data_IF_976474511190
#
_entry.id   IF_976474511190
#
_cell.length_a   1.000
_cell.length_b   1.000
_cell.length_c   1.000
_cell.angle_alpha   90.00
_cell.angle_beta   90.00
_cell.angle_gamma   90.00
#
_symmetry.space_group_name_H-M   'P 1'
#
loop_
_entity.id
_entity.type
_entity.pdbx_description
1 polymer ?
#
# COMPACT_ATOMS: atom_id res chain seq x y z
N UNK A 1 -15.06 20.46 10.46
CA UNK A 1 -13.99 20.11 9.38
C UNK A 1 -12.64 19.69 10.22
N UNK A 2 -12.05 19.64 11.21
CA UNK A 2 -11.11 18.96 12.03
C UNK A 2 -11.69 17.43 11.69
N UNK A 3 -12.59 16.71 11.98
CA UNK A 3 -12.79 14.99 12.04
C UNK A 3 -12.80 14.93 10.61
N UNK A 4 -12.86 16.04 9.30
CA UNK A 4 -12.42 15.28 7.93
C UNK A 4 -10.80 15.30 7.59
N UNK A 5 -9.93 15.24 8.53
CA UNK A 5 -8.54 15.09 8.19
C UNK A 5 -7.76 13.80 8.55
N UNK A 6 -8.72 13.52 9.96
CA UNK A 6 -8.01 12.44 10.29
C UNK A 6 -8.48 11.14 9.80
N UNK A 7 -9.39 11.03 8.95
CA UNK A 7 -9.72 9.73 8.76
C UNK A 7 -9.03 9.44 7.44
N UNK A 8 -8.24 10.00 6.87
CA UNK A 8 -7.57 9.74 5.53
C UNK A 8 -6.39 8.93 5.14
N UNK A 9 -5.42 9.38 6.40
CA UNK A 9 -4.45 8.53 6.42
C UNK A 9 -4.46 6.97 6.63
N UNK A 10 -4.99 6.65 7.22
CA UNK A 10 -5.29 4.83 7.36
C UNK A 10 -5.97 5.05 6.35
N UNK A 11 -6.58 5.04 5.32
CA UNK A 11 -7.28 4.57 4.46
C UNK A 11 -6.86 4.09 3.13
N UNK A 12 -5.70 5.04 2.90
CA UNK A 12 -4.95 4.61 1.80
C UNK A 12 -4.14 3.21 2.25
N UNK A 13 -3.28 3.39 3.24
CA UNK A 13 -2.66 2.33 4.03
C UNK A 13 -3.75 1.17 4.22
N UNK A 14 -4.91 1.59 4.91
CA UNK A 14 -5.94 0.31 4.35
C UNK A 14 -6.19 -0.39 3.62
N UNK A 15 -6.00 0.39 2.34
CA UNK A 15 -6.68 0.13 0.93
C UNK A 15 -5.60 -0.58 0.54
N UNK A 16 -4.18 0.15 0.40
CA UNK A 16 -2.94 -0.14 -0.12
C UNK A 16 -2.51 -1.55 0.76
N UNK A 17 -3.19 -1.51 1.97
CA UNK A 17 -3.37 -2.95 3.13
C UNK A 17 -4.07 -3.80 2.50
N UNK A 18 -5.17 -4.22 2.17
CA UNK A 18 -6.53 -4.67 1.96
C UNK A 18 -6.02 -5.41 0.39
N UNK A 19 -5.34 -4.23 -0.37
CA UNK A 19 -4.87 -4.16 -1.91
C UNK A 19 -3.61 -5.39 -2.19
N UNK A 20 -2.20 -4.70 -1.00
CA UNK A 20 -1.21 -5.79 -1.11
C UNK A 20 -1.76 -7.10 -0.17
N UNK A 21 -2.46 -6.86 0.82
CA UNK A 21 -2.93 -8.51 1.54
C UNK A 21 -3.69 -9.24 0.74
N UNK A 22 -5.11 -8.78 -0.24
CA UNK A 22 -5.65 -9.57 -0.50
C UNK A 22 -4.50 -10.07 -2.34
N UNK A 23 -3.71 -9.08 -2.31
CA UNK A 23 -3.02 -9.79 -3.62
C UNK A 23 -1.56 -10.01 -3.20
N UNK A 24 -0.68 -9.67 -2.59
CA UNK A 24 -0.08 -9.88 -2.06
C UNK A 24 0.37 -10.97 -0.82
N UNK A 25 -0.63 -10.71 0.17
CA UNK A 25 -0.27 -11.97 0.98
C UNK A 25 -1.33 -13.27 1.11
N UNK A 26 -2.00 -13.37 0.49
CA UNK A 26 -3.43 -13.87 0.16
C UNK A 26 -2.79 -15.01 -0.74
N UNK A 27 -2.53 -14.74 -2.34
CA UNK A 27 -2.19 -15.63 -3.27
C UNK A 27 0.00 -15.94 -2.99
N UNK A 28 0.48 -15.15 -2.01
CA UNK A 28 1.19 -15.43 -2.45
C UNK A 28 2.19 -16.53 -1.74
N UNK A 29 2.05 -17.46 -2.91
CA UNK A 29 2.78 -18.84 -1.82
C UNK A 29 3.91 -19.38 -2.91
N UNK A 30 5.12 -19.28 -2.87
CA UNK A 30 5.50 -19.92 -3.46
C UNK A 30 6.52 -20.35 -4.64
N UNK A 31 8.00 -19.86 -5.11
CA UNK A 31 8.69 -21.03 -5.50
C UNK A 31 9.72 -20.50 -5.29
N UNK A 32 10.71 -21.85 -4.08
CA UNK A 32 12.12 -22.47 -4.16
C UNK A 32 12.65 -22.73 -5.49
N UNK A 33 13.16 -21.62 -6.15
CA UNK A 33 14.13 -22.07 -7.51
C UNK A 33 15.54 -22.91 -6.94
N UNK A 34 15.59 -23.72 -7.66
CA UNK A 34 16.57 -24.81 -7.27
C UNK A 34 17.07 -24.66 -8.76
N UNK A 35 17.95 -24.54 -9.58
CA UNK A 35 18.25 -25.08 -10.76
C UNK A 35 18.30 -26.33 -11.06
N UNK A 36 17.22 -26.73 -11.68
CA UNK A 36 17.20 -28.63 -12.13
C UNK A 36 15.84 -28.96 -12.32
N UNK A 37 14.93 -28.14 -11.53
CA UNK A 37 13.95 -29.33 -10.93
C UNK A 37 12.97 -29.08 -12.19
N UNK A 38 12.74 -30.39 -13.03
CA UNK A 38 11.65 -30.28 -13.73
C UNK A 38 10.42 -30.23 -12.84
N UNK A 39 9.69 -29.58 -12.50
CA UNK A 39 8.16 -29.86 -12.46
C UNK A 39 7.47 -30.38 -13.08
N UNK A 40 7.55 -31.72 -12.78
CA UNK A 40 6.41 -32.33 -13.14
C UNK A 40 4.83 -32.19 -13.31
N UNK A 41 4.04 -31.09 -13.44
CA UNK A 41 2.96 -31.06 -13.53
C UNK A 41 2.48 -31.89 -13.98
N UNK A 42 1.78 -32.92 -13.44
CA UNK A 42 0.83 -34.25 -13.90
C UNK A 42 0.07 -33.52 -14.65
N UNK A 43 -1.10 -34.25 -15.54
CA UNK A 43 -1.57 -33.97 -16.36
C UNK A 43 -3.15 -32.57 -15.69
N UNK A 44 -3.67 -32.79 -14.27
CA UNK A 44 -4.68 -33.01 -13.76
C UNK A 44 -4.45 -31.80 -12.42
N UNK A 45 -4.33 -30.79 -13.53
CA UNK A 45 -4.55 -29.09 -12.54
C UNK A 45 -5.69 -29.59 -13.41
N UNK A 46 -6.78 -29.68 -12.39
CA UNK A 46 -8.23 -28.97 -13.06
C UNK A 46 -8.47 -27.59 -12.54
N UNK A 47 -9.54 -27.29 -13.40
CA UNK A 47 -10.29 -25.74 -13.49
C UNK A 47 -10.63 -25.34 -11.80
N UNK A 48 -9.84 -25.06 -11.09
CA UNK A 48 -10.19 -24.91 -9.54
C UNK A 48 -10.48 -23.12 -9.71
N UNK A 49 -11.87 -23.23 -8.56
CA UNK A 49 -12.25 -21.81 -8.23
C UNK A 49 -12.81 -21.93 -6.73
N UNK A 50 -11.94 -20.73 -6.43
CA UNK A 50 -12.17 -20.20 -5.08
C UNK A 50 -12.92 -19.33 -4.60
N UNK A 51 -13.96 -19.40 -3.34
CA UNK A 51 -14.60 -18.05 -3.00
C UNK A 51 -14.22 -18.19 -1.70
N UNK A 52 -13.84 -16.54 -1.33
CA UNK A 52 -13.75 -16.34 -0.25
C UNK A 52 -14.08 -14.74 0.19
N UNK A 53 -15.15 -15.60 1.71
CA UNK A 53 -15.74 -13.96 2.33
C UNK A 53 -14.63 -13.09 2.90
N UNK A 54 -14.44 -11.99 2.70
CA UNK A 54 -13.47 -11.08 3.36
C UNK A 54 -13.77 -10.37 4.83
N UNK A 55 -13.19 -10.60 5.69
CA UNK A 55 -14.15 -10.02 7.00
C UNK A 55 -12.60 -9.21 7.62
N UNK A 56 -13.20 -8.08 8.83
CA UNK A 56 -12.16 -7.12 9.34
C UNK A 56 -13.17 -7.14 10.65
N UNK A 57 -12.11 -7.82 11.76
CA UNK A 57 -12.52 -8.01 13.00
C UNK A 57 -13.75 -8.52 13.23
N UNK A 58 -14.15 -9.19 12.34
CA UNK A 58 -15.95 -10.25 12.12
C UNK A 58 -16.94 -9.71 11.46
N UNK A 59 -16.60 -8.65 11.02
CA UNK A 59 -17.20 -7.92 9.98
C UNK A 59 -17.02 -8.03 8.53
N UNK A 60 -18.12 -8.31 7.96
CA UNK A 60 -17.90 -8.98 6.32
C UNK A 60 -17.63 -7.42 5.78
N UNK A 61 -16.68 -7.55 4.84
CA UNK A 61 -16.37 -6.10 4.01
C UNK A 61 -15.91 -6.41 2.62
N UNK A 62 -16.07 -7.61 2.32
CA UNK A 62 -15.95 -8.20 0.82
C UNK A 62 -15.66 -9.31 0.63
N UNK A 63 -15.11 -10.16 -0.77
CA UNK A 63 -15.19 -11.60 -1.04
C UNK A 63 -13.83 -11.10 -2.21
N UNK A 64 -13.38 -12.49 -2.34
CA UNK A 64 -12.44 -12.73 -3.32
C UNK A 64 -12.98 -13.72 -4.20
N UNK A 65 -12.66 -13.70 -5.57
CA UNK A 65 -12.59 -15.02 -6.16
C UNK A 65 -11.60 -15.45 -7.09
N UNK A 66 -11.16 -16.51 -7.07
CA UNK A 66 -9.83 -16.66 -7.97
C UNK A 66 -9.78 -17.92 -8.71
N UNK A 67 -10.00 -18.30 -9.75
CA UNK A 67 -9.89 -19.07 -10.64
C UNK A 67 -8.57 -19.35 -10.99
N UNK A 68 -8.05 -21.00 -11.10
CA UNK A 68 -6.73 -21.36 -11.76
C UNK A 68 -6.96 -22.43 -12.81
N UNK A 69 -6.66 -22.18 -14.31
CA UNK A 69 -6.86 -23.20 -14.92
C UNK A 69 -5.69 -23.44 -16.02
N UNK A 70 -5.42 -24.54 -16.64
CA UNK A 70 -4.80 -24.96 -18.04
C UNK A 70 -5.07 -23.74 -19.00
N UNK A 71 -4.26 -23.18 -19.62
CA UNK A 71 -4.74 -22.41 -20.82
C UNK A 71 -3.42 -22.57 -21.79
N UNK A 72 -3.49 -21.59 -23.18
CA UNK A 72 -2.98 -21.75 -24.09
C UNK A 72 -2.20 -19.92 -24.50
N UNK A 73 -1.67 -19.64 -23.87
CA UNK A 73 -0.91 -17.92 -24.45
C UNK A 73 0.15 -18.41 -25.58
N UNK A 74 -0.18 -17.65 -26.45
CA UNK A 74 0.66 -17.40 -27.65
C UNK A 74 1.36 -18.72 -28.48
N UNK A 75 0.48 -19.66 -28.58
CA UNK A 75 0.57 -21.13 -28.39
C UNK A 75 1.66 -22.47 -28.08
N UNK A 76 1.73 -21.63 -26.48
CA UNK A 76 2.47 -21.95 -25.46
C UNK A 76 1.41 -22.70 -24.32
N UNK A 77 1.48 -23.75 -24.05
CA UNK A 77 0.72 -24.04 -22.51
C UNK A 77 1.08 -24.00 -21.29
N UNK A 78 0.48 -23.79 -20.72
CA UNK A 78 0.75 -23.14 -19.52
C UNK A 78 -0.86 -23.28 -17.81
N UNK A 79 -0.26 -22.36 -17.00
CA UNK A 79 -1.33 -21.83 -15.99
C UNK A 79 -1.73 -20.77 -16.16
N UNK A 80 -2.89 -20.66 -16.88
CA UNK A 80 -3.79 -19.24 -16.05
C UNK A 80 -4.22 -19.20 -14.82
N UNK A 81 -3.79 -18.04 -14.28
CA UNK A 81 -4.90 -17.58 -12.71
C UNK A 81 -5.41 -16.35 -12.87
N UNK A 82 -7.30 -15.85 -12.67
CA UNK A 82 -7.57 -15.20 -12.73
C UNK A 82 -7.90 -14.75 -11.34
N UNK A 83 -8.06 -13.20 -10.85
CA UNK A 83 -8.79 -13.05 -9.60
C UNK A 83 -9.51 -12.02 -9.53
N UNK A 84 -10.47 -11.98 -8.71
CA UNK A 84 -11.62 -11.12 -8.51
C UNK A 84 -11.35 -10.36 -6.95
N UNK A 85 -11.12 -9.70 -6.40
CA UNK A 85 -11.60 -9.20 -5.29
C UNK A 85 -12.59 -7.82 -5.31
N UNK A 86 -13.28 -7.89 -4.10
CA UNK A 86 -14.35 -6.90 -4.09
C UNK A 86 -14.25 -6.50 -2.40
N UNK A 87 -13.97 -5.12 -2.14
CA UNK A 87 -14.31 -4.69 -0.66
C UNK A 87 -15.37 -3.27 -1.21
N UNK A 88 -15.75 -3.24 0.41
CA UNK A 88 -16.86 -2.14 0.71
C UNK A 88 -16.07 -2.11 2.48
N UNK A 89 -15.99 -0.39 2.14
CA UNK A 89 -14.98 0.11 3.46
C UNK A 89 -16.11 1.35 3.69
N UNK A 90 -16.07 1.47 4.88
CA UNK A 90 -16.63 2.35 5.48
C UNK A 90 -15.38 3.49 6.17
N UNK A 91 -15.55 4.56 5.57
CA UNK A 91 -14.40 5.45 5.89
C UNK A 91 -15.13 6.91 6.11
N UNK A 92 -15.07 7.30 7.41
CA UNK A 92 -15.65 8.76 7.48
C UNK A 92 -17.51 9.20 7.42
N UNK A 93 -17.57 7.80 7.79
CA UNK A 93 -19.20 7.54 7.31
C UNK A 93 -19.54 6.84 6.15
N UNK A 94 -18.62 7.47 4.94
CA UNK A 94 -19.41 7.02 3.55
C UNK A 94 -18.74 5.60 3.09
N UNK A 95 -19.33 4.75 2.50
CA UNK A 95 -19.45 3.36 1.88
C UNK A 95 -18.00 3.96 0.58
N UNK A 96 -17.40 3.53 0.59
CA UNK A 96 -16.17 3.54 -0.24
C UNK A 96 -15.99 1.65 -0.90
N UNK A 97 -16.11 1.71 -2.38
CA UNK A 97 -16.22 0.09 -2.91
C UNK A 97 -14.59 0.05 -3.87
N UNK A 98 -13.82 -0.84 -3.63
CA UNK A 98 -12.80 -1.31 -4.18
C UNK A 98 -13.31 -2.43 -4.90
N UNK A 99 -12.71 -2.47 -6.53
CA UNK A 99 -12.64 -3.56 -7.17
C UNK A 99 -11.26 -3.80 -7.96
N UNK A 100 -10.65 -4.88 -7.51
CA UNK A 100 -9.28 -5.27 -8.15
C UNK A 100 -10.00 -6.51 -9.02
N UNK A 101 -9.36 -6.75 -10.35
CA UNK A 101 -9.24 -7.40 -11.38
C UNK A 101 -7.54 -7.87 -11.35
N UNK A 102 -7.04 -8.88 -11.05
CA UNK A 102 -5.90 -9.50 -11.85
C UNK A 102 -5.75 -10.75 -12.47
N UNK A 103 -4.74 -10.96 -13.32
CA UNK A 103 -4.22 -11.89 -14.11
C UNK A 103 -2.72 -12.42 -14.33
N UNK A 104 -2.44 -13.89 -14.38
CA UNK A 104 -1.22 -14.05 -14.57
C UNK A 104 -1.68 -15.36 -15.47
N UNK A 105 -0.22 -15.32 -16.31
CA UNK A 105 0.15 -16.92 -17.17
C UNK A 105 1.16 -16.84 -16.93
N UNK A 106 1.97 -18.33 -16.39
CA UNK A 106 2.77 -18.80 -16.05
C UNK A 106 3.12 -20.00 -17.34
N UNK A 107 4.11 -20.53 -17.96
CA UNK A 107 4.60 -21.71 -18.56
C UNK A 107 4.25 -22.75 -17.64
N UNK A 108 3.90 -24.16 -18.54
CA UNK A 108 4.23 -25.77 -17.77
C UNK A 108 4.96 -25.27 -16.75
N UNK A 109 6.36 -24.52 -16.39
CA UNK A 109 7.55 -24.74 -15.88
C UNK A 109 7.29 -23.90 -14.70
N UNK A 110 6.26 -23.38 -14.55
CA UNK A 110 5.90 -22.22 -13.49
C UNK A 110 6.96 -20.63 -13.58
N UNK A 111 7.31 -20.43 -14.99
CA UNK A 111 8.14 -19.41 -15.47
C UNK A 111 7.05 -18.59 -15.32
N UNK A 112 6.98 -17.15 -14.94
CA UNK A 112 5.93 -16.20 -15.28
C UNK A 112 6.15 -16.01 -16.66
N UNK A 113 5.16 -15.48 -17.45
CA UNK A 113 5.30 -14.68 -18.69
C UNK A 113 4.40 -13.44 -19.00
N UNK A 114 3.33 -13.29 -18.46
CA UNK A 114 2.77 -12.11 -18.50
C UNK A 114 2.15 -11.68 -17.00
N UNK A 115 1.30 -10.60 -16.40
CA UNK A 115 0.35 -10.42 -15.81
C UNK A 115 -0.35 -9.03 -15.71
N UNK A 116 -1.48 -9.08 -15.22
CA UNK A 116 -2.18 -7.62 -15.55
C UNK A 116 -3.10 -7.54 -13.95
N UNK A 117 -3.05 -6.13 -13.77
CA UNK A 117 -3.58 -5.87 -12.70
C UNK A 117 -4.95 -4.25 -13.01
N UNK A 118 -5.85 -4.61 -12.68
CA UNK A 118 -6.70 -3.14 -12.75
C UNK A 118 -7.67 -3.15 -11.51
N UNK A 119 -7.21 -1.89 -10.85
CA UNK A 119 -8.08 -1.37 -9.75
C UNK A 119 -9.01 -0.44 -10.23
N UNK A 120 -10.12 -0.53 -9.44
CA UNK A 120 -11.49 0.94 -9.53
C UNK A 120 -11.94 0.84 -8.19
N UNK A 121 -12.02 2.37 -8.05
CA UNK A 121 -12.75 3.08 -6.73
C UNK A 121 -13.07 4.55 -7.12
N UNK A 122 -14.27 4.29 -6.83
CA UNK A 122 -15.00 5.62 -7.49
C UNK A 122 -14.57 5.69 -8.85
N UNK A 123 -14.24 7.11 -9.52
CA UNK A 123 -13.04 7.61 -10.83
C UNK A 123 -11.84 7.29 -10.27
N UNK A 124 -11.07 6.97 -10.13
CA UNK A 124 -10.04 6.79 -9.59
C UNK A 124 -9.62 4.58 -10.49
N UNK A 125 -8.67 4.94 -11.53
CA UNK A 125 -8.80 3.46 -12.07
C UNK A 125 -7.10 3.71 -12.01
N UNK A 126 -6.31 2.31 -12.14
CA UNK A 126 -5.30 2.25 -12.64
C UNK A 126 -5.20 0.60 -13.03
N UNK A 127 -4.90 0.78 -14.21
CA UNK A 127 -4.06 -0.69 -15.07
C UNK A 127 -2.69 -0.73 -14.59
N UNK A 128 -2.28 -1.61 -14.34
CA UNK A 128 -0.84 -2.54 -14.56
C UNK A 128 -0.56 -3.37 -15.19
N UNK A 129 0.23 -3.85 -15.98
CA UNK A 129 0.55 -4.98 -17.01
C UNK A 129 2.09 -4.89 -17.34
N UNK A 130 2.26 -6.58 -17.04
CA UNK A 130 3.65 -6.61 -17.43
C UNK A 130 4.11 -8.11 -18.40
N UNK A 131 5.29 -7.72 -18.89
CA UNK A 131 5.67 -8.98 -19.66
C UNK A 131 7.37 -9.50 -19.15
N UNK A 132 7.16 -10.69 -19.30
CA UNK A 132 8.42 -11.59 -18.84
C UNK A 132 9.41 -11.35 -20.30
N UNK A 133 10.49 -10.17 -20.15
CA UNK A 133 11.75 -10.29 -21.35
C UNK A 133 13.05 -10.77 -20.82
N UNK A 134 13.54 -11.50 -21.40
CA UNK A 134 15.29 -12.08 -20.59
C UNK A 134 15.46 -12.06 -19.55
N UNK A 135 15.88 -11.09 -19.05
CA UNK A 135 16.45 -10.68 -17.15
C UNK A 135 15.33 -10.22 -16.44
N UNK A 136 14.23 -9.72 -16.89
CA UNK A 136 13.20 -8.84 -16.11
C UNK A 136 11.74 -9.09 -16.56
N UNK A 137 10.85 -8.03 -16.17
CA UNK A 137 9.93 -7.51 -16.42
C UNK A 137 9.58 -6.39 -17.39
N UNK A 138 8.86 -6.37 -18.40
CA UNK A 138 8.31 -4.29 -18.89
C UNK A 138 7.14 -4.43 -18.43
N UNK A 139 6.98 -3.60 -17.70
CA UNK A 139 5.76 -2.93 -17.01
C UNK A 139 5.37 -1.64 -17.89
N UNK A 140 3.76 -2.01 -17.93
CA UNK A 140 3.17 -0.81 -18.14
C UNK A 140 1.88 -0.30 -17.33
N UNK A 141 2.30 0.61 -17.06
CA UNK A 141 0.91 1.19 -16.42
C UNK A 141 0.15 2.63 -16.53
N UNK A 142 -1.13 2.44 -16.54
CA UNK A 142 -1.95 3.09 -16.96
C UNK A 142 -2.97 3.96 -15.98
N UNK A 143 -2.69 4.95 -15.98
CA UNK A 143 -3.72 5.67 -14.74
C UNK A 143 -4.79 6.51 -15.24
N UNK A 144 -5.06 6.00 -16.18
CA UNK A 144 -5.89 7.04 -16.95
C UNK A 144 -6.01 8.12 -17.79
N UNK A 145 -5.18 9.09 -16.81
CA UNK A 145 -4.34 10.28 -17.24
C UNK A 145 -2.75 10.32 -17.83
N UNK A 146 -2.21 9.24 -17.33
CA UNK A 146 -1.14 8.95 -18.33
C UNK A 146 -0.34 7.24 -18.69
N UNK A 147 0.04 6.86 -19.29
CA UNK A 147 1.05 5.85 -19.82
C UNK A 147 2.23 5.86 -19.32
N UNK A 148 2.95 4.96 -18.54
CA UNK A 148 4.18 4.71 -18.19
C UNK A 148 4.66 3.18 -18.39
N UNK A 149 5.80 3.45 -19.35
CA UNK A 149 6.64 1.99 -19.46
C UNK A 149 7.99 2.08 -18.32
N UNK A 150 8.21 0.89 -17.85
CA UNK A 150 9.22 0.48 -17.26
C UNK A 150 9.74 -1.18 -17.30
N UNK A 151 11.27 -1.03 -17.05
CA UNK A 151 11.58 -2.13 -17.40
C UNK A 151 12.38 -2.38 -16.17
N UNK A 152 12.21 -3.35 -15.27
CA UNK A 152 12.76 -3.93 -13.52
C UNK A 152 13.14 -5.23 -13.76
N UNK A 153 14.51 -5.67 -13.40
CA UNK A 153 14.82 -6.51 -13.54
C UNK A 153 14.39 -7.54 -12.08
N UNK A 154 14.03 -8.54 -12.20
CA UNK A 154 13.64 -9.86 -11.84
C UNK A 154 14.66 -10.96 -12.05
N UNK A 155 14.92 -12.05 -10.87
CA UNK A 155 15.12 -13.52 -10.97
C UNK A 155 14.40 -13.97 -11.63
N UNK A 156 14.91 -14.94 -12.27
CA UNK A 156 14.10 -16.01 -13.13
C UNK A 156 13.03 -16.73 -12.55
N UNK A 157 12.93 -16.97 -11.62
CA UNK A 157 11.74 -17.44 -10.57
C UNK A 157 11.37 -16.52 -9.52
N UNK A 158 11.07 -15.16 -10.18
CA UNK A 158 10.29 -14.55 -8.75
C UNK A 158 8.69 -14.74 -9.40
N UNK A 159 7.73 -14.49 -8.43
CA UNK A 159 6.72 -14.96 -8.57
C UNK A 159 6.23 -13.44 -8.84
N UNK A 160 4.63 -13.32 -9.36
CA UNK A 160 3.76 -12.27 -9.08
C UNK A 160 2.92 -12.82 -7.73
N UNK A 161 2.04 -12.23 -7.10
CA UNK A 161 1.37 -12.27 -5.69
C UNK A 161 0.13 -13.85 -6.09
N UNK A 162 -0.44 -13.43 -6.89
CA UNK A 162 -1.33 -14.28 -7.54
C UNK A 162 -1.40 -15.69 -7.84
N UNK A 163 0.29 -15.94 -7.92
CA UNK A 163 0.56 -17.55 -8.67
C UNK A 163 0.70 -18.38 -7.73
N UNK A 164 0.48 -18.34 -6.32
CA UNK A 164 1.80 -18.38 -4.97
C UNK A 164 0.72 -19.89 -4.44
N UNK A 165 -0.57 -19.97 -4.31
CA UNK A 165 -1.07 -21.37 -3.87
C UNK A 165 -1.37 -22.02 -4.92
N UNK A 166 -1.21 -22.05 -5.96
CA UNK A 166 -1.53 -23.23 -6.83
C UNK A 166 -0.16 -24.22 -6.50
N UNK A 167 1.37 -23.44 -6.42
CA UNK A 167 2.43 -23.87 -6.20
C UNK A 167 2.74 -24.48 -4.58
N UNK A 168 1.95 -24.30 -3.73
CA UNK A 168 1.81 -25.30 -2.38
C UNK A 168 2.08 -26.80 -2.69
N UNK A 169 0.65 -26.97 -3.93
CA UNK A 169 0.11 -28.12 -3.87
C UNK A 169 1.51 -28.59 -4.44
N UNK A 170 2.40 -28.64 -5.15
CA UNK A 170 3.50 -29.10 -5.53
C UNK A 170 4.60 -29.52 -4.96
N UNK A 171 4.94 -28.46 -3.35
CA UNK A 171 5.61 -29.04 -2.76
C UNK A 171 5.28 -29.35 -1.14
N UNK A 172 5.12 -30.80 -0.81
CA UNK A 172 4.93 -31.25 0.02
C UNK A 172 6.13 -30.56 1.26
N UNK A 173 5.93 -29.58 1.73
CA UNK A 173 6.87 -28.79 2.84
C UNK A 173 6.19 -29.89 4.04
N UNK A 174 7.60 -30.28 4.41
CA UNK A 174 7.34 -30.88 5.68
C UNK A 174 7.22 -30.05 7.12
N UNK A 175 7.10 -30.41 8.12
CA UNK A 175 6.92 -29.84 9.02
C UNK A 175 7.98 -29.13 9.58
N UNK A 176 7.98 -27.70 9.90
CA UNK A 176 8.95 -27.06 10.19
C UNK A 176 9.79 -26.43 9.21
N UNK A 177 9.73 -26.97 8.04
CA UNK A 177 10.57 -26.61 6.99
C UNK A 177 10.19 -25.30 6.70
N UNK A 178 11.11 -24.73 6.37
CA UNK A 178 10.87 -23.06 6.10
C UNK A 178 11.31 -22.83 4.24
N UNK A 179 10.62 -22.11 3.77
CA UNK A 179 10.47 -21.06 1.97
C UNK A 179 10.78 -20.39 1.78
N UNK A 180 12.11 -19.70 1.66
CA UNK A 180 11.98 -18.54 1.02
C UNK A 180 12.49 -18.14 -0.26
N UNK A 181 11.51 -17.11 -0.75
CA UNK A 181 11.43 -16.81 -1.91
C UNK A 181 11.43 -15.20 -2.40
N UNK A 182 11.29 -14.92 -3.82
CA UNK A 182 11.03 -13.32 -3.94
C UNK A 182 9.73 -13.41 -5.11
N UNK A 183 8.92 -12.46 -4.64
CA UNK A 183 7.18 -11.90 -4.77
C UNK A 183 7.75 -10.62 -5.78
N UNK A 184 7.30 -10.46 -7.05
CA UNK A 184 7.36 -8.98 -7.91
C UNK A 184 5.85 -8.46 -6.74
N UNK A 185 5.67 -7.21 -6.68
CA UNK A 185 5.02 -6.46 -6.37
C UNK A 185 5.04 -4.95 -7.61
N UNK A 186 3.96 -5.46 -8.24
CA UNK A 186 3.43 -4.13 -9.09
C UNK A 186 3.64 -3.06 -8.87
N UNK A 187 2.93 -2.52 -7.82
CA UNK A 187 2.94 -1.44 -6.94
C UNK A 187 4.05 -0.80 -6.72
N UNK A 188 4.79 -1.59 -5.61
CA UNK A 188 6.40 -0.82 -5.28
C UNK A 188 7.19 -1.41 -6.07
N UNK A 189 6.62 -1.72 -7.38
CA UNK A 189 8.01 -2.04 -8.63
C UNK A 189 8.91 -2.67 -8.22
N UNK A 190 8.63 -3.33 -6.85
CA UNK A 190 10.26 -4.45 -6.40
C UNK A 190 10.00 -5.62 -5.99
N UNK A 191 11.07 -6.60 -6.44
CA UNK A 191 10.77 -8.05 -5.38
C UNK A 191 11.32 -8.12 -4.20
N UNK A 192 10.22 -8.77 -3.89
CA UNK A 192 10.03 -9.04 -1.88
C UNK A 192 10.24 -10.29 -1.55
N UNK A 193 10.79 -10.53 -0.67
CA UNK A 193 11.19 -11.55 -0.08
C UNK A 193 10.22 -12.01 0.94
N UNK A 194 9.50 -13.24 0.80
CA UNK A 194 8.57 -13.92 1.18
C UNK A 194 9.06 -15.63 1.38
N UNK A 195 8.75 -15.68 3.00
CA UNK A 195 8.69 -16.75 3.66
C UNK A 195 7.71 -17.44 4.55
N UNK A 196 7.98 -18.78 4.44
CA UNK A 196 7.08 -20.05 4.58
C UNK A 196 7.60 -20.90 4.99
N UNK A 197 6.69 -20.97 6.54
CA UNK A 197 6.99 -22.29 7.35
C UNK A 197 5.55 -23.07 7.43
N UNK A 198 5.68 -24.58 7.35
CA UNK A 198 4.17 -25.43 7.52
C UNK A 198 4.98 -25.49 9.26
N UNK A 199 3.63 -25.31 10.06
CA UNK A 199 3.89 -25.28 11.66
C UNK A 199 3.34 -26.39 11.80
N UNK A 200 2.51 -27.17 11.69
CA UNK A 200 1.21 -28.07 11.79
C UNK A 200 0.20 -28.78 11.09
N UNK A 201 -0.77 -29.45 11.32
CA UNK A 201 -2.09 -29.94 10.84
C UNK A 201 -2.93 -29.38 12.13
N UNK A 202 -3.94 -28.74 11.43
CA UNK A 202 -5.07 -28.57 12.43
C UNK A 202 -6.54 -29.32 11.66
N UNK A 203 -7.20 -29.55 12.54
CA UNK A 203 -8.98 -29.61 12.37
C UNK A 203 -9.88 -28.34 12.48
N UNK A 204 -10.30 -27.85 11.41
CA UNK A 204 -11.33 -26.95 11.12
C UNK A 204 -12.05 -27.33 10.85
N UNK A 205 -13.00 -26.16 11.20
CA UNK A 205 -14.74 -26.27 10.21
C UNK A 205 -15.00 -25.36 9.48
N UNK A 206 -15.51 -25.82 8.15
CA UNK A 206 -15.79 -25.12 6.72
C UNK A 206 -16.71 -26.07 6.18
N UNK A 207 -17.85 -25.03 5.95
CA UNK A 207 -19.02 -25.71 5.27
C UNK A 207 -20.59 -26.39 6.32
N UNK A 208 -20.10 -26.60 7.44
CA UNK A 208 -20.50 -26.92 8.18
C UNK A 208 -19.96 -28.49 8.18
N UNK A 209 -18.71 -29.01 8.37
CA UNK A 209 -17.58 -29.94 7.31
C UNK A 209 -16.56 -29.85 8.40
N UNK A 210 -16.00 -30.79 9.24
CA UNK A 210 -14.72 -31.02 9.94
C UNK A 210 -13.73 -31.69 8.84
N UNK A 211 -12.76 -30.60 8.34
CA UNK A 211 -11.68 -30.66 7.52
C UNK A 211 -9.97 -30.73 7.78
N UNK A 212 -9.46 -31.41 7.96
CA UNK A 212 -8.37 -31.78 8.23
C UNK A 212 -7.64 -30.62 7.22
N UNK A 213 -6.68 -29.67 7.83
CA UNK A 213 -5.84 -28.72 7.04
C UNK A 213 -4.46 -28.87 7.40
N UNK A 214 -3.55 -29.04 6.00
CA UNK A 214 -2.42 -27.91 7.30
C UNK A 214 -1.84 -26.61 7.12
N UNK A 215 -1.06 -26.05 8.24
CA UNK A 215 -1.05 -24.75 8.45
C UNK A 215 0.10 -24.70 8.62
N UNK A 216 0.06 -23.19 7.89
CA UNK A 216 1.46 -22.48 7.03
C UNK A 216 1.48 -21.15 7.75
N UNK A 217 2.35 -20.35 8.53
CA UNK A 217 3.17 -19.10 9.00
C UNK A 217 3.51 -18.47 7.58
N UNK A 218 3.12 -17.42 7.18
CA UNK A 218 3.71 -16.70 5.84
C UNK A 218 4.48 -15.37 6.73
N UNK A 219 5.12 -15.09 6.10
CA UNK A 219 5.96 -14.15 6.57
C UNK A 219 6.23 -12.63 5.33
N UNK A 220 5.51 -12.03 5.14
CA UNK A 220 5.22 -11.18 3.95
C UNK A 220 5.29 -9.73 4.43
N UNK A 221 6.36 -8.62 4.14
CA UNK A 221 6.63 -7.70 4.80
C UNK A 221 7.01 -7.74 5.83
N UNK A 222 7.05 -8.89 7.11
CA UNK A 222 7.29 -8.54 8.25
C UNK A 222 5.89 -9.22 8.51
N UNK A 223 4.42 -9.05 8.06
CA UNK A 223 3.12 -9.25 8.30
C UNK A 223 2.96 -10.73 8.40
N UNK A 224 2.86 -11.56 9.50
CA UNK A 224 2.51 -12.96 9.52
C UNK A 224 1.30 -12.94 9.52
N UNK A 225 0.71 -13.71 8.59
CA UNK A 225 -0.81 -14.37 7.98
C UNK A 225 -0.64 -15.99 8.66
N UNK A 226 -1.51 -16.57 9.01
CA UNK A 226 -1.61 -17.77 9.53
C UNK A 226 -2.71 -18.25 7.94
N UNK A 227 -2.54 -19.39 7.21
CA UNK A 227 -3.16 -19.88 6.66
C UNK A 227 -3.22 -22.34 6.48
N UNK A 228 -4.84 -21.99 6.61
CA UNK A 228 -5.13 -23.59 6.65
C UNK A 228 -5.41 -23.86 5.23
N UNK A 229 -4.74 -25.05 4.41
CA UNK A 229 -4.76 -25.02 3.44
C UNK A 229 -5.14 -26.99 3.53
N UNK A 230 -5.92 -27.39 2.64
CA UNK A 230 -6.55 -28.98 2.54
C UNK A 230 -5.14 -29.50 1.52
N UNK A 231 -4.72 -30.56 2.07
CA UNK A 231 -3.93 -31.72 1.20
C UNK A 231 -4.16 -31.45 -0.67
N UNK A 232 -5.40 -31.20 -0.96
CA UNK A 232 -5.80 -30.96 -2.34
C UNK A 232 -5.37 -29.53 -2.68
N UNK A 233 -5.07 -28.40 -1.83
CA UNK A 233 -4.91 -26.98 -1.89
C UNK A 233 -6.07 -26.08 -1.71
N UNK A 234 -6.52 -26.26 -1.57
CA UNK A 234 -7.99 -25.46 -1.17
C UNK A 234 -7.20 -24.65 0.32
N UNK A 235 -7.90 -23.73 0.44
CA UNK A 235 -7.12 -22.36 1.14
C UNK A 235 -9.07 -22.41 1.33
N UNK A 236 -9.11 -23.09 3.29
CA UNK A 236 -10.28 -22.90 3.75
C UNK A 236 -10.25 -21.59 4.58
N UNK A 237 -9.27 -21.10 5.33
CA UNK A 237 -9.44 -20.50 6.26
C UNK A 237 -7.46 -19.13 5.99
N UNK A 238 -7.82 -18.10 6.37
CA UNK A 238 -6.84 -17.06 6.37
C UNK A 238 -6.43 -16.23 7.27
N UNK A 239 -5.55 -15.75 8.40
CA UNK A 239 -5.89 -14.71 9.21
C UNK A 239 -4.50 -13.83 9.21
N UNK A 240 -4.58 -12.79 9.15
CA UNK A 240 -3.57 -11.67 8.99
C UNK A 240 -4.20 -11.05 10.21
N UNK A 241 -1.84 -10.46 10.91
CA UNK A 241 -1.84 -10.19 12.10
C UNK A 241 -2.01 -8.83 12.16
N UNK A 242 -3.27 -8.24 11.20
CA UNK A 242 -3.94 -6.69 10.89
C UNK A 242 -5.38 -7.02 11.42
N UNK A 243 -5.91 -8.02 11.46
CA UNK A 243 -7.46 -8.58 11.86
C UNK A 243 -8.30 -8.81 10.99
N UNK A 244 -7.51 -8.61 9.67
CA UNK A 244 -8.04 -9.52 8.39
C UNK A 244 -8.30 -11.03 8.77
N UNK A 245 -9.32 -11.42 8.42
CA UNK A 245 -9.61 -13.07 8.24
C UNK A 245 -10.60 -12.86 6.64
N UNK A 246 -10.15 -14.26 6.20
CA UNK A 246 -10.87 -14.78 5.05
C UNK A 246 -11.04 -15.97 5.36
N UNK A 247 -12.41 -16.52 4.82
CA UNK A 247 -12.80 -18.02 5.11
C UNK A 247 -13.77 -18.41 3.77
N UNK A 248 -13.19 -19.38 3.16
CA UNK A 248 -13.95 -20.02 1.92
C UNK A 248 -15.43 -20.30 2.12
N UNK A 249 -16.07 -19.66 1.22
CA UNK A 249 -17.38 -19.99 1.23
C UNK A 249 -18.02 -20.63 -0.14
N UNK A 250 -19.21 -20.27 -0.16
CA UNK A 250 -19.72 -20.94 -1.47
C UNK A 250 -19.94 -19.74 -2.30
N UNK A 251 -20.10 -19.33 -3.93
CA UNK A 251 -20.45 -18.15 -4.21
C UNK A 251 -21.43 -17.03 -3.70
N UNK A 252 -22.51 -17.62 -3.63
CA UNK A 252 -23.89 -16.81 -3.23
C UNK A 252 -23.87 -16.61 -1.73
N UNK A 253 -22.88 -17.14 -0.76
CA UNK A 253 -22.75 -16.39 0.16
C UNK A 253 -21.47 -15.16 0.43
N UNK A 254 -20.71 -15.84 -0.56
CA UNK A 254 -19.03 -14.75 -0.64
C UNK A 254 -19.93 -13.73 -1.21
N UNK A 255 -20.53 -13.43 -1.86
CA UNK A 255 -21.02 -12.15 -2.87
C UNK A 255 -22.51 -11.55 -2.34
N UNK A 256 -22.85 -12.31 -1.08
CA UNK A 256 -23.88 -11.26 -0.08
C UNK A 256 -23.03 -10.62 0.76
N UNK A 257 -22.54 -9.54 0.72
CA UNK A 257 -21.71 -7.73 1.23
C UNK A 257 -23.12 -7.59 1.82
N UNK A 258 -23.90 -8.45 2.09
CA UNK A 258 -25.43 -7.43 2.70
C UNK A 258 -25.57 -6.42 3.36
N UNK A 259 -26.57 -5.58 3.90
CA UNK A 259 -26.87 -4.47 4.26
C UNK A 259 -26.18 -3.75 5.76
N UNK A 260 -25.41 -5.00 6.18
CA UNK A 260 -25.24 -4.78 7.30
C UNK A 260 -23.87 -4.11 7.99
N UNK A 261 -24.00 -3.50 6.81
CA UNK A 261 -21.89 -2.67 6.70
C UNK A 261 -22.31 -1.04 6.59
N UNK A 262 -24.00 -0.52 6.07
CA UNK A 262 -24.91 0.65 5.93
C UNK A 262 -24.97 0.86 7.56
N UNK A 263 -23.84 1.64 8.34
CA UNK A 263 -24.89 2.87 9.44
C UNK A 263 -24.39 2.29 10.98
N UNK A 264 -23.32 0.90 11.08
CA UNK A 264 -23.02 0.42 11.88
C UNK A 264 -21.35 0.12 12.20
N UNK A 265 -20.93 0.60 11.28
CA UNK A 265 -19.06 0.51 11.14
C UNK A 265 -18.29 1.49 12.20
N UNK A 266 -17.69 0.93 13.06
CA UNK A 266 -16.38 2.00 13.24
C UNK A 266 -15.93 2.19 12.03
N UNK A 267 -15.24 3.40 11.76
CA UNK A 267 -14.83 4.15 10.57
C UNK A 267 -13.49 3.28 11.05
N UNK A 268 -13.36 2.53 9.85
CA UNK A 268 -12.23 2.13 9.91
C UNK A 268 -10.67 2.89 9.89
N UNK A 269 -10.80 4.04 9.99
CA UNK A 269 -9.23 4.58 10.23
C UNK A 269 -9.39 4.83 11.91
N UNK A 270 -10.39 5.08 12.32
CA UNK A 270 -10.52 4.88 13.79
C UNK A 270 -9.74 4.07 14.49
N UNK A 271 -10.37 2.51 13.52
CA UNK A 271 -9.67 1.48 14.16
C UNK A 271 -7.87 1.08 14.25
N UNK A 272 -7.17 2.17 13.28
CA UNK A 272 -5.89 1.77 13.19
C UNK A 272 -4.82 2.89 13.90
N UNK A 273 -6.27 3.83 14.40
CA UNK A 273 -5.70 5.29 15.30
C UNK A 273 -5.03 4.59 16.70
N UNK A 274 -4.33 5.47 16.85
CA UNK A 274 -3.24 5.06 17.78
C UNK A 274 -3.94 6.27 19.33
N UNK A 275 -4.77 5.52 20.30
CA UNK A 275 -5.67 6.52 21.08
C UNK A 275 -4.53 6.97 21.88
N UNK A 276 -4.36 8.09 21.94
CA UNK A 276 -3.50 9.50 23.19
C UNK A 276 -4.00 8.93 24.63
N UNK A 277 -2.81 9.26 25.33
CA UNK A 277 -3.18 8.83 27.01
C UNK A 277 -3.10 10.36 27.47
N UNK A 278 -2.87 10.88 26.51
CA UNK A 278 -3.52 12.80 26.91
C UNK A 278 -3.97 13.37 26.20
N UNK A 279 -4.85 14.75 26.24
CA UNK A 279 -5.44 15.42 25.45
C UNK A 279 -4.29 16.30 25.01
N UNK A 280 -3.60 16.50 23.86
CA UNK A 280 -2.86 17.85 23.38
C UNK A 280 -3.32 19.02 22.80
N UNK A 281 -3.42 20.07 24.15
CA UNK A 281 -3.79 21.44 23.99
C UNK A 281 -3.56 22.15 22.69
N UNK A 282 -4.17 22.82 21.80
CA UNK A 282 -3.52 23.32 20.70
C UNK A 282 -2.35 22.02 19.80
N UNK A 283 -3.03 21.29 19.33
CA UNK A 283 -1.44 20.71 19.17
C UNK A 283 -0.67 21.50 17.41
N UNK A 284 -1.52 22.12 16.89
CA UNK A 284 -1.20 23.16 16.14
C UNK A 284 0.19 23.79 15.88
N UNK A 285 0.41 24.23 17.24
CA UNK A 285 1.09 25.50 18.09
C UNK A 285 2.49 24.43 18.89
N UNK A 286 2.09 23.43 18.89
CA UNK A 286 3.16 22.36 19.64
C UNK A 286 4.79 22.55 18.97
N UNK A 287 5.42 22.99 20.12
CA UNK A 287 7.08 23.05 19.96
C UNK A 287 8.05 22.51 19.89
N UNK A 288 7.33 21.07 21.17
CA UNK A 288 8.39 19.94 21.90
C UNK A 288 7.15 19.13 22.06
N UNK A 289 7.48 17.19 21.45
CA UNK A 289 6.84 16.46 22.09
C UNK A 289 7.93 15.31 22.16
N UNK A 290 7.42 14.74 23.56
CA UNK A 290 8.38 13.82 24.07
C UNK A 290 7.46 12.37 23.99
N UNK A 291 8.03 10.91 23.49
CA UNK A 291 7.23 9.71 23.72
C UNK A 291 7.92 8.65 23.99
N UNK A 292 7.24 8.17 24.78
CA UNK A 292 7.78 6.64 24.76
C UNK A 292 7.20 5.62 23.49
N UNK A 293 8.25 5.72 22.61
CA UNK A 293 7.62 4.69 21.37
C UNK A 293 8.44 3.32 21.68
N UNK A 294 7.86 1.59 21.75
CA UNK A 294 8.44 0.73 22.00
C UNK A 294 9.21 0.51 22.79
N UNK A 295 9.42 1.24 24.27
CA UNK A 295 9.98 1.13 25.54
C UNK A 295 11.36 2.13 24.90
N UNK A 296 11.50 2.91 23.77
CA UNK A 296 12.18 3.56 23.92
C UNK A 296 11.60 5.55 23.75
N UNK A 297 12.58 6.25 24.35
CA UNK A 297 11.98 7.87 24.37
C UNK A 297 12.63 8.40 23.13
N UNK A 298 11.75 9.28 22.11
CA UNK A 298 11.79 10.15 21.25
C UNK A 298 11.47 11.43 21.64
N UNK A 299 12.30 12.39 21.31
CA UNK A 299 11.83 13.48 21.83
C UNK A 299 11.52 14.57 19.87
N UNK A 300 10.78 15.14 19.64
CA UNK A 300 10.10 15.45 18.40
C UNK A 300 10.46 17.12 18.21
N UNK A 301 11.16 17.71 17.96
CA UNK A 301 11.07 19.27 17.72
C UNK A 301 10.29 19.91 16.84
N UNK A 302 9.29 20.89 16.66
CA UNK A 302 9.36 21.45 15.48
C UNK A 302 9.94 22.37 14.79
N UNK A 303 10.31 22.43 13.64
CA UNK A 303 11.34 22.98 13.20
C UNK A 303 11.24 24.29 13.39
N UNK A 304 12.56 24.99 12.79
CA UNK A 304 12.24 26.26 13.31
C UNK A 304 12.49 26.92 11.94
N UNK A 305 12.07 28.67 11.84
CA UNK A 305 12.08 29.44 10.46
C UNK A 305 13.23 29.51 10.40
N UNK A 306 13.58 28.89 8.66
CA UNK A 306 15.03 29.04 8.36
C UNK A 306 15.44 30.14 8.02
N UNK A 307 16.80 30.22 8.88
CA UNK A 307 17.63 31.83 9.18
C UNK A 307 18.17 32.54 7.50
N UNK A 308 17.66 33.89 7.38
CA UNK A 308 17.56 34.54 5.69
C UNK A 308 18.96 34.32 5.35
N UNK A 309 20.08 34.29 6.20
CA UNK A 309 21.58 34.09 5.85
C UNK A 309 21.52 32.34 5.09
N UNK A 310 21.02 31.24 5.63
CA UNK A 310 21.42 30.07 5.26
C UNK A 310 20.21 29.62 4.00
N UNK A 311 19.16 30.51 3.63
CA UNK A 311 17.94 30.55 2.91
C UNK A 311 18.47 30.27 1.13
N UNK A 312 18.94 29.16 0.62
CA UNK A 312 19.40 28.81 -0.64
C UNK A 312 18.55 29.54 -1.59
N UNK A 313 18.95 29.89 -3.32
CA UNK A 313 18.34 30.27 -4.16
C UNK A 313 18.27 29.47 -4.76
N UNK A 314 17.12 29.77 -6.40
CA UNK A 314 17.55 28.23 -7.09
C UNK A 314 17.97 28.77 -8.30
N UNK A 315 18.53 27.40 -8.90
CA UNK A 315 17.72 26.27 -8.60
C UNK A 315 19.08 25.54 -7.95
N UNK A 316 18.32 24.47 -6.69
CA UNK A 316 19.22 24.15 -5.67
C UNK A 316 19.79 22.97 -6.53
N UNK A 317 19.39 22.11 -6.70
CA UNK A 317 20.31 21.11 -7.58
C UNK A 317 19.95 19.45 -7.28
N UNK A 318 20.07 18.81 -8.37
CA UNK A 318 19.99 17.22 -8.54
C UNK A 318 18.89 16.29 -7.67
N UNK A 319 17.51 16.30 -8.17
CA UNK A 319 16.47 16.10 -8.07
C UNK A 319 15.80 14.77 -8.85
N UNK A 320 16.14 13.39 -8.26
CA UNK A 320 15.76 12.30 -8.44
C UNK A 320 14.24 12.17 -8.83
N UNK A 321 14.14 11.83 -9.92
CA UNK A 321 12.54 11.96 -10.73
C UNK A 321 12.00 9.68 -10.12
N UNK A 322 10.90 10.25 -8.82
CA UNK A 322 10.60 8.62 -8.61
C UNK A 322 8.97 9.08 -9.55
N UNK A 323 8.67 7.19 -9.70
CA UNK A 323 7.82 6.93 -10.26
C UNK A 323 6.22 7.75 -10.24
N UNK A 324 5.97 8.16 -9.20
CA UNK A 324 4.92 8.37 -8.66
C UNK A 324 4.77 10.67 -8.58
N UNK A 325 6.20 10.60 -8.21
CA UNK A 325 6.31 12.29 -8.41
C UNK A 325 6.95 12.62 -9.70
N UNK A 326 6.12 12.58 -10.77
CA UNK A 326 6.75 13.05 -11.86
C UNK A 326 7.56 14.89 -11.79
N UNK A 327 8.56 14.91 -11.10
CA UNK A 327 8.79 16.52 -11.49
C UNK A 327 9.31 16.87 -12.97
N UNK A 328 9.58 16.11 -13.96
CA UNK A 328 9.85 16.58 -15.04
C UNK A 328 8.75 16.63 -15.68
N UNK A 329 7.43 16.02 -15.42
CA UNK A 329 6.63 16.70 -16.61
C UNK A 329 5.49 18.32 -16.78
N UNK A 330 5.84 18.32 -17.87
CA UNK A 330 5.85 19.62 -18.51
C UNK A 330 4.75 20.40 -17.84
N UNK A 331 3.40 19.77 -17.10
CA UNK A 331 2.37 20.19 -16.62
C UNK A 331 2.67 20.84 -15.41
N UNK A 332 3.33 19.61 -14.76
CA UNK A 332 3.89 20.31 -13.40
C UNK A 332 4.81 21.34 -12.85
N UNK A 333 5.69 20.94 -14.25
CA UNK A 333 7.15 22.27 -14.04
C UNK A 333 6.39 23.62 -14.70
N UNK A 334 5.23 23.66 -15.17
CA UNK A 334 4.30 24.62 -15.60
C UNK A 334 3.81 25.55 -14.56
N UNK A 335 2.92 24.78 -13.88
CA UNK A 335 2.35 25.14 -12.91
C UNK A 335 2.98 25.79 -11.91
N UNK A 336 4.16 24.96 -11.33
CA UNK A 336 5.52 25.30 -10.85
C UNK A 336 5.55 26.77 -10.85
N UNK A 337 6.37 27.04 -12.08
CA UNK A 337 6.81 28.35 -12.39
C UNK A 337 5.42 29.37 -12.42
N UNK A 338 4.46 29.03 -12.79
CA UNK A 338 3.29 29.91 -12.59
C UNK A 338 2.93 29.99 -10.77
N UNK A 339 2.88 29.09 -9.87
CA UNK A 339 2.74 29.57 -8.85
C UNK A 339 4.24 30.39 -7.88
N UNK A 340 4.99 29.82 -8.24
CA UNK A 340 6.04 31.26 -8.32
C UNK A 340 6.59 32.01 -8.92
N UNK A 341 6.38 32.30 -10.13
CA UNK A 341 6.94 33.15 -10.47
C UNK A 341 8.17 33.75 -10.63
N UNK A 342 8.42 34.79 -10.36
CA UNK A 342 10.07 35.42 -10.04
C UNK A 342 10.64 35.28 -8.93
N UNK A 343 9.78 34.79 -7.88
CA UNK A 343 10.48 34.31 -6.76
C UNK A 343 11.67 33.65 -6.85
N UNK A 344 13.16 33.60 -6.13
CA UNK A 344 14.26 32.81 -5.97
C UNK A 344 14.55 32.38 -5.11
N UNK A 345 13.78 33.11 -4.03
CA UNK A 345 14.04 32.66 -2.07
C UNK A 345 13.32 30.96 -2.08
N UNK A 346 14.05 29.79 -1.96
CA UNK A 346 13.41 28.74 -1.64
C UNK A 346 12.45 28.35 -0.94
N UNK A 347 12.67 29.27 0.33
CA UNK A 347 11.60 29.09 1.63
C UNK A 347 10.26 29.79 0.90
N UNK A 348 10.59 31.15 0.61
CA UNK A 348 9.24 31.63 0.25
C UNK A 348 8.56 30.97 -1.36
N UNK A 349 9.10 30.39 -1.94
CA UNK A 349 8.64 29.42 -2.94
C UNK A 349 8.09 28.13 -2.52
N UNK A 350 8.65 27.30 -1.69
CA UNK A 350 7.94 26.53 -0.69
C UNK A 350 6.40 26.73 -0.34
N UNK A 351 6.73 27.35 0.38
CA UNK A 351 5.51 28.34 1.42
C UNK A 351 4.47 28.63 0.44
N UNK A 352 4.89 29.48 -1.13
CA UNK A 352 4.02 29.55 -2.07
C UNK A 352 3.23 28.00 -2.46
N UNK A 353 4.37 27.38 -2.77
CA UNK A 353 3.43 25.89 -3.57
C UNK A 353 2.82 24.97 -2.67
N UNK A 354 3.13 25.21 -0.85
CA UNK A 354 2.03 25.00 0.33
C UNK A 354 0.27 25.51 -0.23
N UNK A 355 0.96 26.75 0.16
CA UNK A 355 -0.87 27.23 0.04
C UNK A 355 -1.12 27.07 -1.13
N UNK A 356 -0.51 27.47 -3.08
CA UNK A 356 -1.30 26.48 -3.51
C UNK A 356 -2.06 25.38 -4.11
N UNK A 357 -1.54 24.38 -3.29
CA UNK A 357 -1.76 22.98 -3.30
C UNK A 357 -2.89 22.93 -1.65
N UNK A 358 -2.62 23.36 -0.93
CA UNK A 358 -3.64 23.20 0.33
C UNK A 358 -5.16 24.28 -0.16
N UNK A 359 -4.88 25.50 -0.91
CA UNK A 359 -6.12 26.10 -1.14
C UNK A 359 -6.46 25.43 -2.42
N UNK A 360 -6.06 24.96 -3.76
CA UNK A 360 -6.77 24.06 -4.50
C UNK A 360 -6.73 22.48 -4.92
N UNK A 361 -6.81 21.91 -4.14
CA UNK A 361 -7.32 20.55 -3.81
C UNK A 361 -8.38 20.31 -2.57
N UNK A 362 -9.17 19.48 -3.23
CA UNK A 362 -10.49 19.26 -2.76
C UNK A 362 -9.93 18.32 -1.76
N UNK A 363 -10.17 18.12 -0.42
CA UNK A 363 -10.00 17.40 0.67
C UNK A 363 -10.99 16.09 0.22
N UNK A 364 -10.92 15.34 0.49
CA UNK A 364 -11.40 13.66 -0.20
C UNK A 364 -10.97 12.69 0.60
N UNK A 365 -11.56 11.88 0.63
CA UNK A 365 -10.66 10.37 1.24
C UNK A 365 -10.91 9.63 -0.36
N UNK A 366 -9.84 9.78 -0.68
CA UNK A 366 -9.35 8.98 -2.03
C UNK A 366 -8.64 7.70 -1.92
N UNK A 367 -8.96 6.61 -2.79
CA UNK A 367 -8.38 5.20 -2.77
C UNK A 367 -7.73 5.10 -3.63
N UNK A 368 -6.80 5.59 -3.56
CA UNK A 368 -6.14 5.82 -4.88
C UNK A 368 -4.35 5.74 -5.04
N UNK A 369 -3.50 5.14 -5.49
CA UNK A 369 -2.13 5.28 -5.75
C UNK A 369 -2.19 6.32 -6.17
N UNK A 370 -1.02 7.31 -5.36
CA UNK A 370 -1.44 9.05 -5.54
C UNK A 370 -0.39 9.02 -6.57
N UNK A 371 -0.52 9.48 -8.29
CA UNK A 371 0.50 10.28 -8.79
C UNK A 371 0.22 11.87 -9.01
N UNK A 372 1.82 12.62 -9.22
CA UNK A 372 0.89 13.82 -9.13
C UNK A 372 0.40 14.69 -10.20
N UNK A 373 0.45 13.95 -11.40
CA UNK A 373 0.12 14.04 -12.68
C UNK A 373 -1.73 13.93 -12.39
N UNK A 374 -2.23 12.68 -12.00
CA UNK A 374 -3.46 12.19 -11.69
C UNK A 374 -3.78 13.21 -10.54
N UNK A 375 -3.35 13.53 -9.40
CA UNK A 375 -4.09 14.83 -8.53
C UNK A 375 -3.82 16.40 -9.00
N UNK A 376 -2.90 16.45 -10.35
CA UNK A 376 -2.87 17.65 -10.81
C UNK A 376 -4.57 17.66 -11.50
N UNK A 377 -4.94 16.81 -12.61
CA UNK A 377 -5.99 16.44 -13.26
C UNK A 377 -7.11 16.81 -12.30
N UNK A 378 -6.90 15.78 -11.22
CA UNK A 378 -8.45 15.79 -10.13
C UNK A 378 -8.73 16.53 -9.59
N UNK A 379 -7.51 16.85 -9.19
CA UNK A 379 -7.96 18.46 -7.97
C UNK A 379 -8.65 17.95 -6.53
N UNK A 380 -8.04 16.64 -6.51
CA UNK A 380 -8.77 15.88 -5.52
C UNK A 380 -7.68 15.00 -4.95
N UNK A 381 -8.02 15.13 -3.05
CA UNK A 381 -7.34 13.75 -2.58
C UNK A 381 -7.07 14.38 -1.27
N UNK A 382 -6.26 13.64 -0.36
CA UNK A 382 -5.50 13.38 1.12
C UNK A 382 -4.34 14.01 1.19
N UNK A 383 -3.89 13.78 2.45
CA UNK A 383 -2.58 13.81 2.79
C UNK A 383 -1.32 13.61 1.67
N UNK A 384 -2.10 12.34 1.19
CA UNK A 384 -0.93 11.67 0.26
C UNK A 384 -0.81 12.21 -1.28
N UNK A 385 -1.46 12.64 -1.53
CA UNK A 385 -1.79 13.41 -3.03
C UNK A 385 -1.31 14.89 -3.01
N UNK A 386 -1.99 15.49 -1.41
CA UNK A 386 -1.39 16.98 -1.18
C UNK A 386 0.40 16.61 -1.61
N UNK A 387 0.96 15.89 -0.46
CA UNK A 387 2.32 15.67 -0.16
C UNK A 387 3.16 15.44 -1.77
N UNK A 388 2.21 14.53 -2.47
CA UNK A 388 2.81 14.04 -3.95
C UNK A 388 2.71 15.11 -5.36
N UNK A 389 2.33 15.75 -4.91
CA UNK A 389 1.40 17.05 -5.97
C UNK A 389 2.57 18.06 -5.28
N UNK A 390 3.04 18.04 -3.81
CA UNK A 390 3.98 19.18 -3.40
C UNK A 390 5.33 19.14 -3.56
N UNK A 391 5.28 17.62 -3.38
CA UNK A 391 6.87 17.23 -3.59
C UNK A 391 7.70 17.64 -5.41
N UNK A 392 6.30 17.25 -6.22
CA UNK A 392 6.87 17.14 -7.60
C UNK A 392 6.79 18.76 -7.81
N UNK A 393 6.16 19.69 -7.35
CA UNK A 393 5.89 20.83 -7.82
C UNK A 393 7.25 21.62 -7.11
N UNK A 394 7.72 21.49 -5.99
CA UNK A 394 9.02 21.88 -5.41
C UNK A 394 10.34 21.27 -6.46
N UNK A 395 10.25 20.17 -6.43
CA UNK A 395 11.18 19.55 -7.29
C UNK A 395 11.35 19.88 -8.71
N UNK A 396 10.39 20.18 -9.33
CA UNK A 396 10.45 21.03 -10.63
C UNK A 396 11.03 21.96 -10.69
N UNK A 397 11.14 22.64 -9.69
CA UNK A 397 11.64 24.20 -9.65
C UNK A 397 12.81 23.76 -8.75
N UNK A 398 13.63 22.55 -8.74
CA UNK A 398 14.79 22.81 -8.30
C UNK A 398 14.88 22.72 -6.35
N UNK A 399 13.95 22.59 -5.74
CA UNK A 399 13.96 22.52 -4.42
C UNK A 399 14.17 20.83 -3.88
N UNK A 400 14.77 20.56 -3.38
CA UNK A 400 14.92 18.91 -2.96
C UNK A 400 14.10 19.06 -1.83
N UNK A 401 13.26 18.02 -2.25
CA UNK A 401 11.84 17.49 -1.47
C UNK A 401 12.13 16.22 -0.99
N UNK A 402 11.67 15.47 -0.15
CA UNK A 402 11.45 14.13 0.33
C UNK A 402 9.97 14.01 0.83
N UNK A 403 9.14 13.03 0.70
CA UNK A 403 8.35 12.54 1.88
C UNK A 403 8.24 11.63 3.09
N UNK A 404 7.58 12.27 3.96
CA UNK A 404 7.90 11.14 5.34
C UNK A 404 6.34 10.66 5.32
N UNK A 405 6.50 9.73 6.01
CA UNK A 405 5.18 8.55 6.23
C UNK A 405 5.19 8.50 8.06
N UNK A 406 4.64 8.82 8.68
CA UNK A 406 4.49 9.23 9.83
C UNK A 406 3.00 8.98 10.71
N UNK A 407 2.89 9.52 11.88
CA UNK A 407 1.87 9.69 12.80
C UNK A 407 1.75 11.28 12.88
N UNK A 408 0.22 11.75 12.96
CA UNK A 408 0.20 13.32 13.56
C UNK A 408 -1.09 13.01 14.61
N UNK A 409 -1.32 14.25 15.83
CA UNK A 409 -2.32 14.26 16.60
C UNK A 409 -3.52 15.09 15.91
N UNK A 410 -4.52 13.93 16.02
CA UNK A 410 -5.77 14.79 15.79
C UNK A 410 -6.64 14.24 16.84
N UNK A 411 -7.42 14.95 17.38
CA UNK A 411 -8.83 15.33 18.64
C UNK A 411 -8.72 14.05 18.88
N UNK A 412 -7.81 13.64 20.17
CA UNK A 412 -7.48 12.77 20.92
C UNK A 412 -7.10 11.51 20.34
N UNK A 413 -6.07 11.13 19.24
CA UNK A 413 -5.05 10.21 18.84
C UNK A 413 -4.50 10.30 17.55
N UNK A 414 -3.35 9.77 17.55
CA UNK A 414 -2.23 9.78 16.47
C UNK A 414 -2.93 9.00 15.54
N UNK A 415 -3.06 9.57 14.35
CA UNK A 415 -3.46 8.95 12.99
C UNK A 415 -2.14 8.83 11.86
N UNK A 416 -2.35 7.49 11.14
CA UNK A 416 -1.08 7.89 10.30
C UNK A 416 -1.11 9.25 8.97
N UNK A 417 -0.02 9.70 8.50
CA UNK A 417 -0.01 10.92 8.10
C UNK A 417 1.10 10.97 7.39
N UNK A 418 0.95 11.29 5.98
CA UNK A 418 1.87 11.43 4.86
C UNK A 418 2.48 13.49 5.43
N UNK A 419 3.39 14.14 4.90
CA UNK A 419 4.03 15.48 4.54
C UNK A 419 5.51 15.39 4.16
N UNK A 420 5.41 16.56 3.19
CA UNK A 420 6.81 16.79 2.65
C UNK A 420 7.64 17.76 3.94
N UNK A 421 8.97 17.18 3.77
CA UNK A 421 10.10 18.23 3.83
C UNK A 421 10.93 18.90 2.57
N UNK A 422 11.58 19.89 2.81
CA UNK A 422 11.77 21.00 1.21
C UNK A 422 13.56 20.74 2.42
N UNK A 423 14.70 21.31 1.74
CA UNK A 423 15.54 21.48 1.74
C UNK A 423 16.05 23.20 1.04
N UNK A 424 15.97 24.20 2.36
CA UNK A 424 16.12 25.31 1.74
C UNK A 424 17.17 25.71 2.59
N UNK A 425 18.42 25.13 2.74
CA UNK A 425 19.97 25.15 3.28
C UNK A 425 19.70 24.65 4.86
N UNK A 426 18.48 24.60 5.25
CA UNK A 426 17.76 23.07 6.51
C UNK A 426 17.08 22.41 5.56
N UNK A 427 16.48 21.39 6.34
CA UNK A 427 15.30 20.38 5.98
C UNK A 427 14.52 20.95 6.96
N UNK A 428 13.05 21.13 6.45
CA UNK A 428 11.73 21.81 7.29
C UNK A 428 10.94 20.81 6.65
N UNK A 429 10.35 20.52 7.81
CA UNK A 429 9.17 19.37 7.60
C UNK A 429 7.95 20.27 6.96
N UNK A 430 6.93 20.40 6.23
CA UNK A 430 5.84 21.04 5.67
C UNK A 430 4.52 20.06 5.65
N UNK A 431 3.30 21.23 5.95
CA UNK A 431 1.91 19.86 5.66
C UNK A 431 1.11 20.68 4.78
N UNK A 432 1.18 20.37 3.94
CA UNK A 432 -0.14 20.80 2.67
C UNK A 432 -1.02 20.59 2.69
N UNK A 433 -1.19 19.50 3.37
CA UNK A 433 -2.76 18.94 3.73
C UNK A 433 -3.53 19.56 5.07
N UNK A 434 -2.78 19.65 6.00
CA UNK A 434 -2.89 20.72 6.91
C UNK A 434 -2.80 21.82 7.21
N UNK A 435 -2.46 22.71 5.99
CA UNK A 435 -1.88 24.22 5.43
C UNK A 435 -0.65 24.14 6.57
N UNK A 436 -0.28 23.71 7.05
CA UNK A 436 1.40 24.07 8.11
C UNK A 436 2.28 24.25 7.01
N UNK A 437 2.91 25.57 7.58
CA UNK A 437 4.46 26.13 6.61
C UNK A 437 5.40 25.18 7.16
N UNK A 438 5.19 25.48 8.49
CA UNK A 438 6.00 24.15 9.00
C UNK A 438 5.22 23.44 9.68
N UNK A 439 5.71 22.52 9.70
CA UNK A 439 5.05 21.22 10.45
C UNK A 439 5.42 21.32 12.27
N UNK A 440 3.87 20.71 12.79
CA UNK A 440 3.66 21.12 14.39
C UNK A 440 4.74 19.82 14.70
N UNK A 441 5.18 19.84 16.53
CA UNK A 441 5.69 18.80 16.97
C UNK A 441 5.35 17.25 16.96
N UNK A 442 3.52 17.57 16.72
CA UNK A 442 3.11 16.01 16.84
C UNK A 442 2.77 15.42 15.77
N UNK A 443 3.69 15.97 14.73
CA UNK A 443 4.30 15.39 12.89
C UNK A 443 5.53 14.12 13.88
N UNK A 444 5.01 12.89 14.27
CA UNK A 444 5.81 12.23 14.17
C UNK A 444 6.31 11.07 13.63
N UNK A 445 7.68 11.19 12.65
CA UNK A 445 8.47 10.76 11.44
C UNK A 445 8.41 8.94 11.64
N UNK A 446 7.92 8.05 10.84
CA UNK A 446 8.35 6.91 10.89
C UNK A 446 9.48 6.42 9.66
N UNK A 447 9.25 7.28 8.83
CA UNK A 447 9.72 6.67 7.44
C UNK A 447 9.44 7.68 6.46
N UNK A 448 10.90 7.82 5.75
CA UNK A 448 11.01 8.84 4.82
C UNK A 448 11.27 7.79 3.44
N UNK A 449 10.60 8.69 2.16
CA UNK A 449 10.78 8.63 1.12
C UNK A 449 9.71 7.91 0.63
N UNK A 450 9.54 7.11 -0.83
CA UNK A 450 8.22 7.44 -1.66
C UNK A 450 7.65 6.22 -1.47
N UNK A 451 6.62 5.77 -2.49
CA UNK A 451 5.17 5.04 -2.18
C UNK A 451 6.05 3.48 -1.97
N UNK A 452 7.02 3.09 -2.20
CA UNK A 452 8.03 1.97 -2.17
C UNK A 452 8.78 1.74 -0.55
N UNK A 453 9.41 2.92 0.11
CA UNK A 453 9.65 2.99 1.51
C UNK A 453 8.44 3.32 2.87
N UNK A 454 7.22 3.72 1.76
CA UNK A 454 6.64 3.68 3.02
C UNK A 454 5.77 2.56 3.26
N UNK A 455 5.52 1.46 1.98
CA UNK A 455 4.97 0.22 2.35
C UNK A 455 6.24 -0.52 3.36
N UNK A 456 6.86 0.23 4.37
CA UNK A 456 7.68 -0.38 5.45
C UNK A 456 6.81 -0.11 6.87
N UNK A 457 6.06 0.67 6.64
CA UNK A 457 5.04 0.90 7.81
C UNK A 457 4.01 -0.02 8.21
N UNK A 458 4.17 -0.72 6.92
CA UNK A 458 2.68 -2.11 6.98
C UNK A 458 3.50 -2.95 7.99
N UNK A 459 4.53 -2.91 8.69
CA UNK A 459 4.83 -3.89 9.79
C UNK A 459 4.70 -3.23 10.71
N UNK A 460 4.59 -2.28 11.27
CA UNK A 460 4.25 -1.29 12.40
C UNK A 460 3.06 -0.96 12.57
N UNK A 461 1.89 -1.08 11.64
CA UNK A 461 0.48 -0.81 11.73
C UNK A 461 0.09 -2.11 12.62
N UNK A 462 -0.94 -1.25 13.57
CA UNK A 462 -1.87 -2.24 14.64
C UNK A 462 -0.46 -2.82 15.96
N UNK A 463 0.77 -2.64 15.40
CA UNK A 463 1.55 -3.18 16.39
C UNK A 463 2.39 -2.18 17.51
N UNK A 464 2.33 -0.83 16.68
CA UNK A 464 2.64 0.41 17.26
C UNK A 464 2.54 1.22 18.54
N UNK A 465 3.28 1.17 19.56
CA UNK A 465 2.51 1.72 20.64
C UNK A 465 3.14 3.14 21.28
N UNK A 466 2.86 4.17 21.41
CA UNK A 466 3.16 5.46 21.84
C UNK A 466 2.43 5.64 22.91
N UNK A 467 3.17 6.42 23.63
CA UNK A 467 2.27 7.10 25.21
C UNK A 467 3.08 8.85 25.27
N UNK A 468 2.28 9.64 25.16
CA UNK A 468 2.65 10.62 25.36
C UNK A 468 3.42 10.94 26.57
N UNK A 469 4.24 11.30 26.93
CA UNK A 469 5.18 12.17 28.13
C UNK A 469 5.38 13.29 28.90
N UNK A 470 5.71 14.20 27.99
CA UNK A 470 5.30 15.38 27.83
C UNK A 470 5.04 16.55 26.81
N UNK A 471 4.55 17.15 26.24
CA UNK A 471 4.52 18.30 25.57
C UNK A 471 4.17 20.43 25.81
N UNK A 472 4.95 20.76 24.71
CA UNK A 472 4.92 21.88 25.20
C UNK A 472 4.46 22.63 23.40
#
# INVERSE_FOLDING_TARGET
MKRLYTAFVTVFWIVMMGFLFNKEVLPAFIIASHPGYKIDITKDLPMRESWMGIYFKDKRIGFSNTVASQDVDSGKAGYRINEIVFLKLNILGEDKFIRIKGGSFFSENYILKNFYYKLASGDYKINISGRATGNGLRIEIDTGSEKIEKSVLIKSNTLVSNSIAPFLLFKKLDVNKKLDFEVFDPISMSANKVTIKKTGTEVIKSGGNSIQADVFEIDCYGIKTKSWMTRDGDILREESGLGFTMLKENPKDAMDIGQSVAGSGRDMLSEFSLVCNVDIQDPRNAVYLKIEKDSSYVEIHRDAEPELSKILLLPIQDIVEEFFVQSKDERIIKLAKEIVGSEKNSWLASKMILRWVYGNLKKAPTLSIPSAVDVLTTREGDCNEHTVLFTALARSIGIPAKMIAGLVYLDGAFYYHAWPKVYVGEWISMDPALGQDIADATHIPLIEGGVKEQLGLIKIIGSLKIKVIEYR
#
